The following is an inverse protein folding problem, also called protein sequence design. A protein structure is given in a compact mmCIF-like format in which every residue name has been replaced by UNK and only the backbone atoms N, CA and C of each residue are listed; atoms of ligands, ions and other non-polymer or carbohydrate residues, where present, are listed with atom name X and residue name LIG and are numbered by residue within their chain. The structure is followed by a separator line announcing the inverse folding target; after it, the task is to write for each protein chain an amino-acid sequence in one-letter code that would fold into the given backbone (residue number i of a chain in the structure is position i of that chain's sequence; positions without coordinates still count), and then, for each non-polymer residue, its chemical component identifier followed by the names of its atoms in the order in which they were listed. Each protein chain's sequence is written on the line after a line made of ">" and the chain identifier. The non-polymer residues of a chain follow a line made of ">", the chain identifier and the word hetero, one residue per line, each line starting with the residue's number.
data_IF_111176403592
#
_entry.id   IF_111176403592
#
_cell.length_a   1.000
_cell.length_b   1.000
_cell.length_c   1.000
_cell.angle_alpha   90.00
_cell.angle_beta   90.00
_cell.angle_gamma   90.00
#
_symmetry.space_group_name_H-M   'P 1'
#
loop_
_entity.id
_entity.type
_entity.pdbx_description
1 polymer ?
#
# COMPACT_ATOMS: atom_id res chain seq x y z
N UNK A 1 -21.18 16.99 7.40
CA UNK A 1 -20.97 15.41 7.63
C UNK A 1 -22.78 14.94 7.67
N UNK A 2 -23.71 14.86 9.05
CA UNK A 2 -24.37 14.36 8.81
C UNK A 2 -25.86 14.40 7.74
N UNK A 3 -25.82 15.22 7.47
CA UNK A 3 -26.29 15.81 5.88
C UNK A 3 -25.78 14.79 5.08
N UNK A 4 -24.29 15.21 4.51
CA UNK A 4 -23.67 13.93 3.80
C UNK A 4 -23.77 12.59 3.45
N UNK A 5 -23.98 11.98 4.74
CA UNK A 5 -23.84 10.66 5.24
C UNK A 5 -25.44 10.41 4.98
N UNK A 6 -26.29 11.33 5.36
CA UNK A 6 -27.85 10.71 5.15
C UNK A 6 -27.90 10.16 3.55
N UNK A 7 -27.52 11.99 2.50
CA UNK A 7 -27.54 11.65 1.12
C UNK A 7 -26.88 10.70 0.35
N UNK A 8 -25.50 9.75 1.06
CA UNK A 8 -24.84 8.58 0.80
C UNK A 8 -25.23 7.58 1.13
N UNK A 9 -26.22 7.31 2.20
CA UNK A 9 -26.78 5.78 2.58
C UNK A 9 -25.61 5.58 3.54
N UNK A 10 -24.79 6.58 4.27
CA UNK A 10 -23.72 5.89 5.27
C UNK A 10 -24.25 5.72 6.80
N UNK A 11 -24.17 4.79 7.27
CA UNK A 11 -24.60 4.83 8.77
C UNK A 11 -23.06 5.28 9.48
N UNK A 12 -23.48 6.16 10.54
CA UNK A 12 -22.67 6.77 11.05
C UNK A 12 -22.76 6.33 12.47
N UNK A 13 -21.24 5.71 12.75
CA UNK A 13 -21.28 5.30 14.81
C UNK A 13 -20.50 5.78 15.02
N UNK A 14 -20.90 6.84 16.18
CA UNK A 14 -20.28 7.34 16.88
C UNK A 14 -19.93 6.98 18.13
N UNK A 15 -18.34 7.22 18.83
CA UNK A 15 -17.78 6.51 20.25
C UNK A 15 -18.43 7.89 20.90
N UNK A 16 -18.28 7.74 22.47
CA UNK A 16 -18.70 8.07 23.25
C UNK A 16 -16.89 9.67 23.46
N UNK A 17 -17.61 10.57 24.09
CA UNK A 17 -16.03 11.67 24.49
C UNK A 17 -15.33 11.13 25.24
N UNK A 18 -14.07 11.44 25.05
CA UNK A 18 -12.82 11.06 25.70
C UNK A 18 -12.79 9.09 25.97
N UNK A 19 -13.46 8.65 25.08
CA UNK A 19 -12.77 7.17 24.56
C UNK A 19 -12.67 6.68 23.59
N UNK A 20 -11.23 6.93 23.70
CA UNK A 20 -10.44 6.98 22.34
C UNK A 20 -10.16 5.15 22.06
N UNK A 21 -10.61 4.13 22.97
CA UNK A 21 -9.52 3.06 23.03
C UNK A 21 -10.83 2.16 22.27
N UNK A 22 -11.94 2.81 21.87
CA UNK A 22 -13.03 2.59 20.48
C UNK A 22 -13.08 2.64 19.54
N UNK A 23 -12.06 3.74 19.33
CA UNK A 23 -11.85 4.22 17.75
C UNK A 23 -10.74 3.44 17.30
N UNK A 24 -10.73 2.01 16.46
CA UNK A 24 -9.94 1.49 15.83
C UNK A 24 -8.65 2.08 15.07
N UNK A 25 -9.20 3.45 14.03
CA UNK A 25 -8.07 4.33 13.36
C UNK A 25 -6.79 4.46 14.59
N UNK A 26 -7.11 5.10 15.94
CA UNK A 26 -5.66 5.13 17.20
C UNK A 26 -4.56 4.62 16.34
N UNK A 27 -5.02 3.48 16.29
CA UNK A 27 -3.66 2.45 16.22
C UNK A 27 -3.10 2.48 14.99
N UNK A 28 -3.75 2.68 14.17
CA UNK A 28 -2.95 3.22 12.57
C UNK A 28 -2.09 4.37 12.88
N UNK A 29 -3.14 5.32 13.09
CA UNK A 29 -2.45 6.97 13.54
C UNK A 29 -1.48 6.76 14.39
N UNK A 30 -1.22 5.84 15.25
CA UNK A 30 0.14 5.40 16.01
C UNK A 30 1.55 5.13 15.21
N UNK A 31 1.10 4.25 14.56
CA UNK A 31 2.14 3.70 13.03
C UNK A 31 2.51 5.04 11.96
N UNK A 32 1.30 5.59 11.86
CA UNK A 32 1.71 6.59 10.78
C UNK A 32 2.49 8.42 11.76
N UNK A 33 2.51 8.21 12.72
CA UNK A 33 2.98 9.57 13.07
C UNK A 33 4.42 9.62 12.69
N UNK A 34 4.97 8.36 13.53
CA UNK A 34 6.29 8.22 13.48
C UNK A 34 7.63 8.29 12.15
N UNK A 35 6.16 7.78 10.85
CA UNK A 35 6.96 7.97 9.82
C UNK A 35 6.97 9.15 9.15
N UNK A 36 5.85 9.95 9.28
CA UNK A 36 5.17 10.81 9.01
C UNK A 36 6.79 12.00 9.55
N UNK A 37 7.03 12.08 10.90
CA UNK A 37 8.08 12.68 11.83
C UNK A 37 9.48 12.32 10.93
N UNK A 38 9.57 10.72 10.36
CA UNK A 38 11.29 10.81 10.13
C UNK A 38 11.29 11.36 8.73
N UNK A 39 9.85 11.77 7.77
CA UNK A 39 9.90 11.59 6.48
C UNK A 39 9.79 13.33 6.33
N UNK A 40 9.34 13.80 7.02
CA UNK A 40 9.24 15.37 7.10
C UNK A 40 10.30 16.32 7.80
N UNK A 41 10.68 15.39 8.53
CA UNK A 41 12.13 16.31 9.50
C UNK A 41 11.60 17.86 9.93
N UNK A 42 12.22 18.31 9.40
CA UNK A 42 12.30 19.98 9.39
C UNK A 42 11.43 20.51 8.60
N UNK A 43 11.41 20.38 7.41
CA UNK A 43 9.82 20.91 6.84
C UNK A 43 8.44 20.35 7.08
N UNK A 44 7.73 20.87 8.13
CA UNK A 44 6.65 20.78 8.62
C UNK A 44 5.54 21.53 7.14
N UNK A 45 5.72 22.13 6.40
CA UNK A 45 4.61 22.82 5.77
C UNK A 45 4.72 21.45 4.41
N UNK A 46 5.27 20.60 4.01
CA UNK A 46 5.77 19.54 3.22
C UNK A 46 4.64 17.97 3.23
N UNK A 47 4.63 18.27 4.74
CA UNK A 47 3.83 16.57 5.24
C UNK A 47 2.86 15.84 4.06
N UNK A 48 1.95 16.81 3.27
CA UNK A 48 1.22 16.07 2.37
C UNK A 48 1.57 15.60 1.14
N UNK A 49 2.85 16.18 0.72
CA UNK A 49 3.50 15.21 -0.37
C UNK A 49 4.48 13.87 0.28
N UNK A 50 4.72 13.84 1.44
CA UNK A 50 5.08 12.82 2.11
C UNK A 50 3.96 11.75 2.08
N UNK A 51 2.82 11.97 2.30
CA UNK A 51 1.50 11.02 2.69
C UNK A 51 1.43 9.54 1.60
N UNK A 52 1.60 9.81 0.13
CA UNK A 52 0.88 8.83 -0.72
C UNK A 52 2.63 7.65 -0.25
N UNK A 53 3.89 8.27 -0.06
CA UNK A 53 5.02 7.15 -0.13
C UNK A 53 4.92 6.51 1.57
N UNK A 54 4.09 7.63 2.28
CA UNK A 54 3.99 6.51 3.64
C UNK A 54 2.89 5.35 3.38
N UNK A 55 1.81 5.82 2.73
CA UNK A 55 1.14 5.04 2.06
C UNK A 55 1.28 3.52 1.79
N UNK A 56 2.31 3.69 0.47
CA UNK A 56 2.44 2.63 -0.48
C UNK A 56 3.47 2.22 0.76
N UNK A 57 4.54 2.24 1.53
CA UNK A 57 5.06 1.60 2.34
C UNK A 57 4.31 0.90 3.29
N UNK A 58 3.37 1.66 3.79
CA UNK A 58 2.67 0.66 5.26
C UNK A 58 1.42 0.00 4.55
N UNK A 59 1.43 -0.41 3.42
CA UNK A 59 0.46 -1.38 2.75
C UNK A 59 1.40 -2.91 2.69
N UNK A 60 2.49 -2.82 2.27
CA UNK A 60 3.28 -4.42 1.98
C UNK A 60 3.04 -4.98 3.40
N UNK A 61 3.52 -3.99 4.81
CA UNK A 61 3.98 -4.50 5.67
C UNK A 61 2.70 -5.48 6.42
N UNK A 62 2.96 -6.73 6.84
CA UNK A 62 2.58 -7.85 6.87
C UNK A 62 2.04 -7.40 8.66
N UNK A 63 1.10 -7.57 8.84
CA UNK A 63 0.57 -7.50 10.31
C UNK A 63 0.31 -8.84 11.41
N UNK A 64 1.09 -8.74 12.34
CA UNK A 64 1.73 -9.77 13.13
C UNK A 64 0.34 -10.41 13.52
N UNK A 65 -1.09 -9.81 13.56
CA UNK A 65 -2.05 -10.41 14.23
C UNK A 65 -2.59 -11.58 13.32
N UNK A 66 -2.49 -10.82 11.96
CA UNK A 66 -3.36 -10.80 11.19
C UNK A 66 -3.22 -12.21 9.88
N UNK A 67 -0.81 -12.51 9.98
CA UNK A 67 -0.76 -12.28 9.30
C UNK A 67 -0.83 -12.46 7.85
N UNK A 68 -1.43 -11.05 7.53
CA UNK A 68 -1.49 -10.65 5.98
C UNK A 68 -1.29 -9.20 5.57
N UNK A 69 -1.01 -8.83 4.52
CA UNK A 69 -0.31 -7.41 4.43
C UNK A 69 -1.85 -6.72 4.41
N UNK A 70 -1.73 -5.69 4.04
CA UNK A 70 -3.10 -4.58 3.93
C UNK A 70 -3.04 -4.32 2.38
N UNK A 71 -2.35 -4.34 1.67
CA UNK A 71 -2.00 -4.77 0.19
C UNK A 71 -3.26 -6.19 0.07
N UNK A 72 -2.83 -6.77 0.52
CA UNK A 72 -3.43 -8.06 0.10
C UNK A 72 -5.09 -8.67 0.33
N UNK A 73 -5.23 -7.92 1.95
CA UNK A 73 -6.54 -7.94 2.11
C UNK A 73 -7.31 -6.69 1.02
N UNK A 74 -7.04 -5.62 0.39
CA UNK A 74 -7.70 -4.99 0.07
C UNK A 74 -7.80 -5.04 -1.48
N UNK A 75 -6.56 -5.67 -1.77
CA UNK A 75 -6.35 -5.86 -3.68
C UNK A 75 -6.72 -7.16 -3.94
N UNK A 76 -6.98 -7.82 -3.02
CA UNK A 76 -6.58 -9.39 -3.36
C UNK A 76 -4.62 -9.96 -3.58
N UNK A 77 -4.14 -9.10 -3.45
CA UNK A 77 -2.57 -9.62 -4.30
C UNK A 77 -1.79 -8.66 -3.44
N UNK A 78 -0.43 -8.71 -3.36
CA UNK A 78 0.44 -7.61 -2.52
C UNK A 78 0.72 -6.69 -4.06
N UNK A 79 1.52 -5.82 -3.19
CA UNK A 79 1.96 -4.14 -4.21
C UNK A 79 3.61 -4.77 -4.88
N UNK A 80 3.38 -4.53 -6.32
CA UNK A 80 5.19 -4.81 -6.44
C UNK A 80 5.90 -3.31 -5.99
N UNK A 81 6.74 -3.74 -5.27
CA UNK A 81 8.02 -2.58 -4.56
C UNK A 81 8.90 -2.32 -5.63
N UNK A 82 9.46 -1.04 -5.43
CA UNK A 82 11.09 -1.48 -6.37
C UNK A 82 11.88 -2.34 -5.58
N UNK A 83 11.80 -2.43 -4.47
CA UNK A 83 12.20 -3.99 -3.91
C UNK A 83 12.37 -5.11 -4.46
N UNK A 84 11.70 -5.34 -5.35
CA UNK A 84 10.76 -6.56 -6.13
C UNK A 84 11.94 -6.57 -7.35
N UNK A 85 11.37 -5.68 -7.61
CA UNK A 85 12.13 -5.25 -9.61
C UNK A 85 13.50 -5.36 -8.82
N UNK A 86 14.57 -4.95 -8.29
CA UNK A 86 16.01 -5.48 -7.55
C UNK A 86 16.26 -6.83 -7.28
N UNK A 87 15.53 -7.42 -6.02
CA UNK A 87 15.99 -8.59 -5.83
C UNK A 87 15.43 -9.67 -6.44
N UNK A 88 13.77 -9.67 -7.14
CA UNK A 88 13.62 -11.14 -8.03
C UNK A 88 12.02 -10.74 -9.31
N UNK A 89 12.45 -10.28 -10.13
CA UNK A 89 11.96 -10.18 -10.82
C UNK A 89 10.37 -11.09 -11.28
N UNK A 90 11.30 -12.58 -10.43
CA UNK A 90 10.04 -13.62 -10.98
C UNK A 90 9.08 -13.30 -10.18
N UNK A 91 9.27 -12.81 -8.89
CA UNK A 91 8.24 -12.40 -7.90
C UNK A 91 7.02 -11.71 -8.49
N UNK A 92 7.80 -10.67 -9.35
CA UNK A 92 6.71 -9.56 -9.91
C UNK A 92 5.62 -10.19 -10.96
N UNK A 93 6.22 -11.54 -11.63
CA UNK A 93 5.50 -12.13 -12.69
C UNK A 93 4.74 -12.70 -12.00
N UNK A 94 5.02 -13.49 -10.93
CA UNK A 94 4.29 -14.28 -10.28
C UNK A 94 2.97 -13.75 -9.60
N UNK A 95 3.24 -12.52 -9.16
CA UNK A 95 2.08 -11.76 -8.47
C UNK A 95 1.15 -11.41 -9.29
N UNK A 96 -0.35 -11.42 -8.89
CA UNK A 96 -1.11 -11.59 -9.93
C UNK A 96 -1.44 -10.15 -10.55
N UNK A 97 -1.55 -10.19 -11.82
CA UNK A 97 -1.44 -8.93 -12.28
C UNK A 97 -3.10 -8.10 -12.63
N UNK A 98 -2.98 -6.65 -11.89
CA UNK A 98 -4.49 -5.94 -12.22
C UNK A 98 -4.90 -5.82 -13.57
N UNK A 99 -4.01 -6.14 -14.65
CA UNK A 99 -4.69 -5.69 -15.94
C UNK A 99 -3.92 -7.85 -16.63
N UNK A 100 -4.72 -8.22 -17.21
CA UNK A 100 -4.41 -9.57 -17.49
C UNK A 100 -3.71 -9.58 -18.67
N UNK A 101 -3.43 -8.36 -19.16
CA UNK A 101 -2.23 -8.27 -20.11
C UNK A 101 -0.90 -7.81 -19.74
N UNK A 102 -0.95 -7.83 -18.55
CA UNK A 102 0.60 -7.37 -17.85
C UNK A 102 1.22 -8.62 -17.59
N UNK A 103 1.04 -9.65 -17.46
CA UNK A 103 1.26 -10.96 -17.31
C UNK A 103 2.22 -11.88 -18.50
N UNK A 104 1.36 -11.62 -19.51
CA UNK A 104 2.17 -11.64 -21.07
C UNK A 104 3.16 -10.73 -21.22
N UNK A 105 2.72 -9.91 -20.91
CA UNK A 105 3.97 -8.53 -21.59
C UNK A 105 5.01 -8.91 -21.11
N UNK A 106 5.27 -9.10 -19.58
CA UNK A 106 6.16 -9.34 -19.22
C UNK A 106 6.66 -10.37 -19.38
N UNK A 107 6.55 -11.73 -19.56
CA UNK A 107 6.73 -12.95 -20.30
C UNK A 107 7.29 -13.00 -21.35
N UNK A 108 6.71 -11.98 -22.42
CA UNK A 108 7.61 -11.40 -23.80
C UNK A 108 8.46 -10.67 -23.76
N UNK A 109 8.55 -9.70 -22.86
CA UNK A 109 9.79 -9.19 -22.07
C UNK A 109 10.92 -9.77 -21.27
N UNK A 110 11.04 -10.85 -20.93
CA UNK A 110 11.28 -11.69 -20.03
C UNK A 110 12.64 -12.63 -20.79
N UNK A 111 12.31 -12.98 -22.19
CA UNK A 111 12.62 -13.87 -23.50
C UNK A 111 13.46 -12.88 -23.76
N UNK A 112 12.74 -11.96 -24.64
CA UNK A 112 13.30 -10.51 -24.94
C UNK A 112 15.39 -10.15 -24.54
N UNK A 113 15.11 -10.11 -23.17
CA UNK A 113 16.46 -9.96 -22.54
C UNK A 113 17.29 -11.15 -22.43
N UNK A 114 16.54 -12.50 -22.48
CA UNK A 114 17.38 -13.54 -22.14
C UNK A 114 18.15 -13.44 -24.04
N UNK A 115 17.45 -13.47 -25.03
CA UNK A 115 17.76 -13.52 -26.26
C UNK A 115 18.63 -12.25 -26.29
N UNK A 116 18.35 -11.15 -26.48
CA UNK A 116 19.91 -9.78 -25.89
C UNK A 116 20.97 -10.54 -25.76
N UNK A 117 20.83 -11.04 -24.40
CA UNK A 117 22.03 -11.19 -23.40
C UNK A 117 23.03 -12.55 -23.80
N UNK A 118 22.47 -13.12 -24.89
CA UNK A 118 23.21 -14.28 -25.44
C UNK A 118 23.96 -14.19 -26.88
N UNK A 119 23.65 -12.81 -27.64
CA UNK A 119 23.84 -11.94 -28.43
C UNK A 119 25.30 -11.11 -27.92
N UNK A 120 25.49 -10.60 -26.79
CA UNK A 120 26.50 -9.78 -26.45
C UNK A 120 27.18 -10.53 -25.48
#
# INVERSE_FOLDING_TARGET
>A
MQQTCNFLGIKQDLIYVYHRQANPSERKNRDLKPRLAILVRDEHDTWEEKLPMIRFALNPAKCETTNHTEAFLQYGRELRTTDDVTHDLRALIDNDNFVAEITPNLKRFARLTAEIKDHV
#
